data_IF_303011856899
#
_entry.id   IF_303011856899
#
_cell.length_a   1.000
_cell.length_b   1.000
_cell.length_c   1.000
_cell.angle_alpha   90.00
_cell.angle_beta   90.00
_cell.angle_gamma   90.00
#
_symmetry.space_group_name_H-M   'P 1'
#
loop_
_entity.id
_entity.type
_entity.pdbx_description
1 polymer ?
#
# COMPACT_ATOMS: atom_id res chain seq x y z
N UNK A 1 -12.14 7.38 26.97
CA UNK A 1 -13.07 6.77 26.89
C UNK A 1 -14.36 7.34 27.80
N UNK A 2 -15.52 7.41 27.02
CA UNK A 2 -17.08 8.00 27.43
C UNK A 2 -17.81 7.41 28.64
N UNK A 3 -18.52 8.05 29.19
CA UNK A 3 -18.54 7.48 30.93
C UNK A 3 -19.99 7.99 30.64
N UNK A 4 -21.14 7.04 30.90
CA UNK A 4 -22.53 7.79 31.21
C UNK A 4 -22.77 8.00 32.58
N UNK A 5 -23.84 9.23 32.92
CA UNK A 5 -24.14 9.30 33.80
C UNK A 5 -25.75 9.72 34.09
N UNK A 6 -25.88 9.61 35.15
CA UNK A 6 -27.49 9.93 35.47
C UNK A 6 -28.05 11.14 36.04
N UNK A 7 -28.77 12.48 35.88
CA UNK A 7 -29.61 13.17 36.49
C UNK A 7 -30.97 13.23 36.21
N UNK A 8 -31.44 14.30 37.15
CA UNK A 8 -32.85 14.34 36.95
C UNK A 8 -33.06 15.14 36.16
N UNK A 9 -32.17 15.75 35.11
CA UNK A 9 -32.24 16.90 34.18
C UNK A 9 -30.77 16.64 33.06
N UNK A 10 -31.54 16.13 31.80
CA UNK A 10 -30.01 16.27 30.86
C UNK A 10 -29.07 17.21 31.44
N UNK A 11 -28.83 18.41 31.69
CA UNK A 11 -28.03 19.61 32.93
C UNK A 11 -27.52 18.71 33.59
N UNK A 12 -28.13 18.46 34.17
CA UNK A 12 -27.86 18.03 35.85
C UNK A 12 -26.39 16.61 35.24
N UNK A 13 -26.84 15.90 34.81
CA UNK A 13 -26.39 14.67 34.40
C UNK A 13 -24.98 15.07 33.74
N UNK A 14 -24.95 16.28 32.24
CA UNK A 14 -23.97 16.55 31.90
C UNK A 14 -23.04 17.04 32.65
N UNK A 15 -23.50 18.51 34.05
CA UNK A 15 -22.44 18.71 34.61
C UNK A 15 -22.11 17.87 35.61
N UNK A 16 -22.51 16.70 35.92
CA UNK A 16 -21.77 15.45 36.82
C UNK A 16 -21.33 15.03 35.96
N UNK A 17 -20.77 14.66 34.11
CA UNK A 17 -19.97 14.22 34.06
C UNK A 17 -18.75 15.20 33.47
N UNK A 18 -18.84 16.40 33.29
CA UNK A 18 -18.00 17.04 33.03
C UNK A 18 -16.78 17.35 34.66
N UNK A 19 -17.67 17.37 35.55
CA UNK A 19 -17.00 17.65 36.72
C UNK A 19 -16.01 16.34 37.06
N UNK A 20 -16.93 15.18 37.00
CA UNK A 20 -15.96 14.00 36.93
C UNK A 20 -14.76 13.88 36.16
N UNK A 21 -14.58 14.29 34.76
CA UNK A 21 -13.80 14.31 33.97
C UNK A 21 -12.58 15.62 33.91
N UNK A 22 -13.61 16.69 35.07
CA UNK A 22 -12.51 17.84 35.27
C UNK A 22 -12.05 18.64 33.98
N UNK A 23 -13.15 18.56 32.95
CA UNK A 23 -12.85 19.16 31.38
C UNK A 23 -14.35 20.08 31.46
N UNK A 24 -13.82 21.17 30.74
CA UNK A 24 -14.85 22.10 30.08
C UNK A 24 -15.69 21.80 28.92
N UNK A 25 -16.74 22.19 28.69
CA UNK A 25 -18.14 21.51 28.31
C UNK A 25 -17.75 21.82 26.49
N UNK A 26 -16.84 22.98 26.04
CA UNK A 26 -16.22 22.90 24.76
C UNK A 26 -15.19 21.30 24.76
N UNK A 27 -14.89 20.98 25.19
CA UNK A 27 -13.53 19.91 25.07
C UNK A 27 -14.14 18.53 25.39
N UNK A 28 -15.72 18.50 25.61
CA UNK A 28 -16.84 17.48 25.86
C UNK A 28 -17.25 16.85 24.42
N UNK A 29 -17.63 15.89 24.50
CA UNK A 29 -18.72 15.00 23.65
C UNK A 29 -19.57 14.95 24.53
N UNK A 30 -20.49 15.00 24.13
CA UNK A 30 -21.87 14.60 24.76
C UNK A 30 -23.24 14.13 23.92
N UNK A 31 -23.48 12.91 24.66
CA UNK A 31 -24.32 12.15 23.62
C UNK A 31 -25.89 11.97 24.71
N UNK A 32 -26.78 13.07 24.20
CA UNK A 32 -28.15 12.16 25.29
C UNK A 32 -28.69 10.77 24.16
N UNK A 33 -28.41 9.64 25.79
CA UNK A 33 -28.47 8.66 25.73
C UNK A 33 -30.38 8.26 25.99
N UNK A 34 -30.86 9.18 27.06
CA UNK A 34 -32.49 8.77 27.14
C UNK A 34 -32.52 10.21 27.88
N UNK A 35 -33.55 10.84 26.97
CA UNK A 35 -34.79 12.23 27.94
C UNK A 35 -35.16 11.39 29.09
N UNK A 36 -35.05 12.87 29.94
CA UNK A 36 -36.06 12.39 31.48
C UNK A 36 -37.45 12.20 30.94
N UNK A 37 -38.07 11.40 31.69
CA UNK A 37 -40.00 11.57 31.12
C UNK A 37 -40.72 11.19 32.63
N UNK A 38 -41.19 12.41 32.99
CA UNK A 38 -42.10 12.07 34.26
C UNK A 38 -43.70 11.62 33.33
N UNK A 39 -43.03 10.12 33.72
CA UNK A 39 -44.63 9.47 33.83
C UNK A 39 -45.38 9.46 35.39
N UNK A 40 -46.56 9.22 34.91
CA UNK A 40 -47.89 8.61 36.41
C UNK A 40 -47.34 7.78 37.42
N UNK A 41 -46.23 6.90 36.91
CA UNK A 41 -45.94 6.06 38.03
C UNK A 41 -44.47 5.60 37.94
N UNK A 42 -43.64 6.19 37.16
CA UNK A 42 -42.29 5.96 37.35
C UNK A 42 -41.73 7.19 36.14
N UNK A 43 -40.65 7.93 37.26
CA UNK A 43 -39.59 8.75 36.92
C UNK A 43 -38.98 8.00 35.85
N UNK A 44 -38.00 8.12 34.78
CA UNK A 44 -37.00 8.07 34.50
C UNK A 44 -35.92 9.16 34.60
N UNK A 45 -34.76 8.91 35.08
CA UNK A 45 -33.86 9.59 34.70
C UNK A 45 -33.70 9.93 33.50
N UNK A 46 -33.28 11.38 33.48
CA UNK A 46 -31.93 11.28 32.25
C UNK A 46 -30.44 10.56 31.96
N UNK A 47 -30.31 9.84 30.85
CA UNK A 47 -28.56 8.87 30.98
C UNK A 47 -28.35 9.75 29.46
N UNK A 48 -26.91 10.10 29.49
CA UNK A 48 -26.02 11.40 29.22
C UNK A 48 -24.64 10.47 29.33
N UNK A 49 -23.95 10.04 27.62
CA UNK A 49 -22.95 9.71 27.97
C UNK A 49 -22.19 11.23 27.46
N UNK A 50 -20.78 11.39 28.17
CA UNK A 50 -19.91 12.55 28.38
C UNK A 50 -18.67 11.68 28.40
N UNK A 51 -17.43 12.34 26.99
CA UNK A 51 -16.08 11.91 26.78
C UNK A 51 -15.39 12.82 26.96
N UNK A 52 -14.42 12.95 26.23
CA UNK A 52 -13.57 13.88 25.92
C UNK A 52 -13.36 14.27 24.38
N UNK A 53 -13.64 15.02 23.65
CA UNK A 53 -13.87 15.24 22.47
C UNK A 53 -12.23 14.98 21.59
N UNK A 54 -12.14 14.18 21.10
CA UNK A 54 -10.95 13.83 20.49
C UNK A 54 -11.08 15.12 19.49
N UNK A 55 -9.67 15.21 18.92
CA UNK A 55 -8.90 15.90 17.80
C UNK A 55 -9.19 14.88 16.70
N UNK A 56 -9.67 15.22 15.20
CA UNK A 56 -9.13 14.40 14.23
C UNK A 56 -8.02 13.59 14.27
N UNK A 57 -6.72 14.09 14.73
CA UNK A 57 -5.39 13.47 14.52
C UNK A 57 -5.62 12.01 15.67
N UNK A 58 -6.36 12.15 16.79
CA UNK A 58 -6.10 11.32 17.72
C UNK A 58 -7.14 10.01 17.41
N UNK A 59 -8.45 10.56 16.72
CA UNK A 59 -9.36 9.52 15.85
C UNK A 59 -8.69 8.94 15.24
N UNK A 60 -7.78 9.19 14.25
CA UNK A 60 -6.86 8.64 13.22
C UNK A 60 -6.06 7.20 13.80
N UNK A 61 -5.40 8.54 15.04
CA UNK A 61 -4.09 7.13 15.55
C UNK A 61 -5.18 6.37 16.52
N UNK A 62 -6.07 6.42 17.36
CA UNK A 62 -6.76 5.51 17.92
C UNK A 62 -7.41 4.01 16.82
N UNK A 63 -7.93 4.57 15.78
CA UNK A 63 -8.23 3.40 14.46
C UNK A 63 -7.03 2.78 14.22
N UNK A 64 -6.19 3.08 13.47
CA UNK A 64 -4.97 2.64 13.47
C UNK A 64 -4.15 1.63 14.47
N UNK A 65 -4.29 1.97 15.93
CA UNK A 65 -3.55 1.56 16.65
C UNK A 65 -4.95 -0.03 16.75
N UNK A 66 -6.13 0.63 16.88
CA UNK A 66 -6.89 -0.62 17.17
C UNK A 66 -6.73 -1.49 16.01
N UNK A 67 -7.04 -1.33 14.82
CA UNK A 67 -6.76 -1.88 13.54
C UNK A 67 -5.70 -2.75 13.68
N UNK A 68 -4.29 -2.55 13.62
CA UNK A 68 -3.64 -3.17 14.39
C UNK A 68 -3.09 -4.30 14.95
N UNK A 69 -3.74 -3.54 16.35
CA UNK A 69 -4.21 -4.54 17.39
C UNK A 69 -4.94 -5.80 17.00
N UNK A 70 -6.55 -5.83 16.51
CA UNK A 70 -7.04 -6.88 16.08
C UNK A 70 -5.95 -7.75 14.74
N UNK A 71 -5.16 -7.12 13.93
CA UNK A 71 -4.28 -7.55 13.00
C UNK A 71 -3.52 -8.56 13.39
N UNK A 72 -3.02 -8.56 15.08
CA UNK A 72 -1.94 -9.37 15.41
C UNK A 72 -0.18 -8.30 15.26
N UNK A 73 -0.51 -7.53 14.62
CA UNK A 73 0.58 -6.37 14.01
C UNK A 73 1.08 -5.76 15.47
N UNK A 74 2.52 -5.51 15.53
CA UNK A 74 2.81 -4.37 16.76
C UNK A 74 3.25 -3.50 15.85
N UNK A 75 2.65 -2.48 15.91
CA UNK A 75 3.39 -1.13 15.29
C UNK A 75 2.70 -0.19 16.40
N UNK A 76 3.95 0.95 16.42
CA UNK A 76 3.65 2.22 16.79
C UNK A 76 3.07 3.10 16.14
N UNK A 77 1.97 3.65 16.75
CA UNK A 77 1.63 5.04 15.78
C UNK A 77 1.67 6.58 16.18
N UNK A 78 1.92 7.20 15.75
CA UNK A 78 3.04 8.57 15.93
C UNK A 78 2.21 9.34 15.46
N UNK A 79 1.42 10.27 16.23
CA UNK A 79 0.55 11.81 15.74
C UNK A 79 2.25 12.90 16.01
N UNK A 80 2.72 13.18 14.44
CA UNK A 80 3.68 14.28 14.41
C UNK A 80 3.14 15.49 14.43
N UNK A 81 2.02 15.68 13.66
CA UNK A 81 1.86 17.63 13.47
C UNK A 81 0.43 17.26 13.34
N UNK A 82 -0.23 18.25 14.16
CA UNK A 82 -2.20 18.31 13.37
C UNK A 82 -1.92 20.15 13.35
N UNK A 83 -2.21 19.96 12.12
CA UNK A 83 -2.08 21.92 11.67
C UNK A 83 -2.61 21.90 10.53
N UNK A 84 -2.26 22.07 9.73
CA UNK A 84 -2.91 22.60 8.23
C UNK A 84 -3.50 20.66 7.38
N UNK A 85 -2.61 20.22 8.03
CA UNK A 85 -2.63 18.40 7.91
C UNK A 85 -2.10 17.60 8.73
N UNK A 86 -2.75 16.62 9.12
CA UNK A 86 -2.62 15.94 10.53
C UNK A 86 -1.33 14.46 9.42
N UNK A 87 -0.25 14.43 10.38
CA UNK A 87 1.17 13.56 10.13
C UNK A 87 0.49 12.71 10.96
N UNK A 88 0.96 11.02 10.47
CA UNK A 88 0.59 10.22 11.36
C UNK A 88 1.91 9.32 10.91
N UNK A 89 3.21 9.00 11.63
CA UNK A 89 4.45 7.94 11.24
C UNK A 89 4.10 6.56 12.17
N UNK A 90 4.28 5.56 10.78
CA UNK A 90 4.04 4.52 11.54
C UNK A 90 5.53 3.79 11.66
N UNK A 91 5.83 3.18 12.82
CA UNK A 91 7.24 2.51 13.01
C UNK A 91 6.66 0.81 13.61
N UNK A 92 7.60 0.24 13.04
CA UNK A 92 7.25 -1.44 13.00
C UNK A 92 8.13 -1.98 12.70
N UNK A 93 9.00 -3.48 13.68
CA UNK A 93 9.95 -4.17 13.35
C UNK A 93 9.50 -4.75 11.73
N UNK A 94 8.08 -4.95 11.25
CA UNK A 94 7.85 -5.35 9.92
C UNK A 94 7.07 -3.92 9.13
N UNK A 95 8.08 -3.27 8.91
CA UNK A 95 7.32 -1.70 7.94
C UNK A 95 6.80 -2.77 6.42
N UNK A 96 7.66 -3.39 5.97
CA UNK A 96 7.48 -3.92 4.78
C UNK A 96 6.16 -4.45 4.83
N UNK A 97 5.56 -4.77 5.35
CA UNK A 97 4.54 -5.65 5.71
C UNK A 97 3.31 -4.31 5.42
N UNK A 98 3.38 -3.24 6.66
CA UNK A 98 2.84 -1.72 6.44
C UNK A 98 2.91 -1.00 5.31
N UNK A 99 4.09 -1.21 4.68
CA UNK A 99 4.34 -0.19 3.17
C UNK A 99 3.34 -0.55 2.34
N UNK A 100 3.41 -2.67 1.88
CA UNK A 100 3.12 -3.57 0.88
C UNK A 100 3.70 -3.08 -0.11
N UNK A 101 3.05 -4.07 -1.48
CA UNK A 101 3.53 -3.35 -2.60
C UNK A 101 3.33 -2.38 -3.28
N UNK A 102 4.48 -1.58 -3.60
CA UNK A 102 5.13 -0.13 -3.97
C UNK A 102 3.77 1.04 -3.14
N UNK A 103 3.88 1.06 -2.02
CA UNK A 103 3.17 1.59 -0.69
C UNK A 103 1.46 1.62 -0.94
N UNK A 104 0.94 0.41 -1.50
CA UNK A 104 -1.15 0.33 -1.49
C UNK A 104 -1.22 -0.13 -0.77
N UNK A 105 -0.47 -0.55 0.68
CA UNK A 105 -1.66 -1.19 1.61
C UNK A 105 -0.73 0.43 2.46
N UNK A 106 0.59 1.40 2.42
CA UNK A 106 0.05 2.38 3.28
C UNK A 106 -0.51 3.12 2.75
N UNK A 107 -0.98 3.34 1.25
CA UNK A 107 -2.34 4.57 0.75
C UNK A 107 -3.28 4.07 1.03
N UNK A 108 -3.58 2.71 1.33
CA UNK A 108 -4.93 2.11 1.87
C UNK A 108 -5.10 3.15 3.24
N UNK A 109 -4.27 2.25 4.17
CA UNK A 109 -4.48 2.83 5.65
C UNK A 109 -4.67 4.35 5.71
N UNK A 110 -3.71 5.24 5.02
CA UNK A 110 -4.16 6.83 5.03
C UNK A 110 -5.33 6.90 4.72
N UNK A 111 -6.06 6.46 3.43
CA UNK A 111 -7.18 6.50 3.16
C UNK A 111 -8.35 6.57 4.27
N UNK A 112 -7.99 5.24 4.84
CA UNK A 112 -9.07 4.73 6.10
C UNK A 112 -8.89 5.44 6.97
N UNK A 113 -7.40 5.88 7.94
CA UNK A 113 -7.24 6.94 8.45
C UNK A 113 -8.08 8.18 7.94
N UNK A 114 -8.02 8.84 6.80
CA UNK A 114 -8.29 10.33 6.18
C UNK A 114 -10.00 9.93 6.81
N UNK A 115 -10.75 9.23 6.19
CA UNK A 115 -12.09 8.64 6.47
C UNK A 115 -12.53 8.95 7.56
N UNK A 116 -12.08 8.34 8.86
CA UNK A 116 -11.74 8.36 10.13
C UNK A 116 -11.92 9.62 10.81
N UNK A 117 -10.63 10.01 10.49
CA UNK A 117 -10.35 11.82 11.07
C UNK A 117 -11.50 12.63 10.73
N UNK A 118 -11.85 12.63 9.81
CA UNK A 118 -12.84 13.70 9.00
C UNK A 118 -14.35 13.50 9.13
N UNK A 119 -14.63 12.20 10.03
CA UNK A 119 -16.12 11.89 10.53
C UNK A 119 -16.12 12.86 11.41
N UNK A 120 -17.73 13.17 11.14
CA UNK A 120 -18.41 14.84 12.19
C UNK A 120 -17.67 15.67 11.49
N UNK A 121 -16.73 15.94 11.16
CA UNK A 121 -15.88 17.22 11.12
C UNK A 121 -16.54 18.19 10.13
N UNK A 122 -17.04 19.47 9.89
CA UNK A 122 -17.41 20.25 8.80
C UNK A 122 -16.49 21.02 8.01
N UNK A 123 -14.91 20.74 8.29
CA UNK A 123 -13.68 21.24 7.08
C UNK A 123 -12.94 20.01 6.81
N UNK A 124 -12.76 19.56 6.26
CA UNK A 124 -12.08 17.90 5.65
C UNK A 124 -10.86 18.99 5.94
N UNK A 125 -9.50 17.43 6.51
CA UNK A 125 -8.62 17.90 7.41
C UNK A 125 -7.88 16.66 6.51
N UNK A 126 -6.82 17.14 6.09
CA UNK A 126 -6.08 16.03 5.17
C UNK A 126 -5.13 15.36 5.83
N UNK A 127 -5.16 14.16 5.90
CA UNK A 127 -4.14 13.25 6.84
C UNK A 127 -2.72 12.69 6.05
N UNK A 128 -1.86 12.43 6.35
CA UNK A 128 -1.08 11.81 5.50
C UNK A 128 -0.28 10.63 6.54
N UNK A 129 -0.19 9.87 6.06
CA UNK A 129 0.30 8.42 6.79
C UNK A 129 1.80 8.03 6.26
N UNK A 130 3.00 7.83 6.87
CA UNK A 130 4.14 7.36 6.26
C UNK A 130 4.62 6.31 7.25
N UNK A 131 5.86 5.67 6.45
CA UNK A 131 6.42 4.50 7.43
C UNK A 131 7.65 4.95 7.30
N UNK A 132 8.82 5.18 8.04
CA UNK A 132 10.05 5.14 8.14
C UNK A 132 10.28 6.21 6.97
N UNK A 133 9.85 6.96 6.65
CA UNK A 133 10.27 7.81 5.24
C UNK A 133 9.97 7.20 4.00
N UNK A 134 9.19 6.48 3.86
CA UNK A 134 9.29 5.56 2.51
C UNK A 134 8.97 6.30 1.17
N UNK A 135 7.95 7.00 1.31
CA UNK A 135 7.73 7.75 0.45
C UNK A 135 8.50 8.56 -0.21
N UNK A 136 9.30 9.00 0.44
CA UNK A 136 10.66 10.54 -0.07
C UNK A 136 11.35 9.13 -0.68
N UNK A 137 12.06 8.26 -0.17
CA UNK A 137 12.87 7.14 -0.30
C UNK A 137 12.09 6.78 -1.90
N UNK A 138 10.71 6.24 -2.14
CA UNK A 138 10.58 5.49 -3.55
C UNK A 138 10.22 6.89 -4.56
N UNK A 139 10.24 8.34 -4.29
CA UNK A 139 10.33 9.14 -4.76
C UNK A 139 11.62 8.88 -5.43
N UNK A 140 12.71 9.19 -4.43
CA UNK A 140 13.86 8.91 -5.57
C UNK A 140 14.21 7.48 -6.02
N UNK A 141 13.52 6.52 -5.58
CA UNK A 141 14.01 5.41 -6.54
C UNK A 141 13.20 5.32 -8.09
N UNK A 142 12.34 6.21 -8.11
CA UNK A 142 11.37 6.04 -9.20
C UNK A 142 11.97 7.30 -10.11
N UNK A 143 12.33 8.82 -9.73
CA UNK A 143 13.62 9.14 -10.20
C UNK A 143 14.48 9.14 -11.01
N UNK A 144 15.57 8.16 -10.63
CA UNK A 144 16.58 7.54 -10.70
C UNK A 144 16.15 6.28 -11.15
N UNK A 145 14.80 5.49 -11.39
CA UNK A 145 14.67 4.77 -12.34
C UNK A 145 14.53 5.31 -13.70
N UNK A 146 13.12 6.59 -14.02
CA UNK A 146 12.74 6.90 -15.11
C UNK A 146 14.09 7.63 -15.72
N UNK A 147 15.42 8.24 -15.47
CA UNK A 147 16.18 8.34 -15.86
C UNK A 147 17.14 7.29 -16.45
N UNK A 148 17.32 6.22 -16.05
CA UNK A 148 17.90 4.57 -16.30
C UNK A 148 16.96 4.14 -17.46
N UNK A 149 15.86 4.99 -17.31
CA UNK A 149 15.28 4.04 -18.12
C UNK A 149 15.36 4.84 -19.81
N UNK A 150 15.64 6.00 -19.57
CA UNK A 150 15.48 6.95 -20.61
C UNK A 150 16.49 6.91 -21.35
N UNK A 151 18.18 6.63 -20.93
CA UNK A 151 19.31 6.41 -21.56
C UNK A 151 19.13 4.86 -21.88
N UNK A 152 18.24 3.68 -21.43
CA UNK A 152 18.41 2.70 -21.85
C UNK A 152 17.36 2.32 -23.44
N UNK A 153 16.20 3.64 -23.42
CA UNK A 153 15.49 3.73 -24.39
C UNK A 153 16.30 4.33 -25.65
N UNK A 154 16.95 5.65 -25.83
CA UNK A 154 17.51 6.52 -26.52
C UNK A 154 18.80 5.38 -27.08
N UNK A 155 19.51 4.77 -25.99
CA UNK A 155 20.48 3.86 -26.42
C UNK A 155 19.79 2.40 -27.27
N UNK A 156 19.12 2.15 -27.24
CA UNK A 156 18.33 0.97 -28.16
C UNK A 156 17.28 1.68 -28.94
N UNK A 157 17.07 2.34 -29.08
CA UNK A 157 16.29 3.30 -30.17
C UNK A 157 14.62 2.62 -30.23
N UNK A 158 14.38 2.25 -29.10
CA UNK A 158 12.75 0.99 -28.77
C UNK A 158 11.95 2.17 -27.83
N UNK A 159 11.01 1.81 -27.62
CA UNK A 159 10.24 2.30 -26.19
C UNK A 159 10.13 0.92 -25.55
N UNK A 160 10.23 1.71 -24.24
CA UNK A 160 10.36 1.20 -22.89
C UNK A 160 9.56 1.69 -21.97
N UNK A 161 8.69 0.27 -21.55
CA UNK A 161 7.50 0.02 -21.03
C UNK A 161 7.69 -0.25 -19.42
N UNK A 162 6.83 1.07 -18.49
CA UNK A 162 7.65 0.47 -17.11
C UNK A 162 6.45 -0.16 -16.70
N UNK A 163 6.20 -0.43 -15.34
CA UNK A 163 5.40 -1.56 -14.50
C UNK A 163 4.22 -0.91 -14.83
N UNK A 164 2.73 -1.45 -13.88
CA UNK A 164 1.57 -0.03 -13.65
C UNK A 164 1.96 0.13 -12.44
N UNK A 165 1.74 1.69 -12.12
CA UNK A 165 1.96 1.95 -11.08
C UNK A 165 1.01 3.03 -11.01
N UNK A 166 0.72 3.51 -9.63
CA UNK A 166 -0.53 5.01 -9.28
C UNK A 166 -0.07 6.08 -10.09
N UNK A 167 -1.31 6.79 -10.15
CA UNK A 167 -1.51 7.98 -10.89
C UNK A 167 -0.75 9.41 -10.78
N UNK A 168 -0.14 9.03 -9.09
CA UNK A 168 0.55 9.93 -8.63
C UNK A 168 2.16 9.62 -8.90
N UNK A 169 2.56 8.21 -8.77
CA UNK A 169 3.84 7.36 -9.25
C UNK A 169 4.26 7.62 -11.25
N UNK A 170 2.70 7.72 -11.81
CA UNK A 170 3.31 8.10 -12.99
C UNK A 170 3.39 9.93 -13.39
N UNK A 171 2.47 10.40 -12.76
CA UNK A 171 2.91 11.97 -13.11
C UNK A 171 4.16 12.27 -12.56
N UNK A 172 5.03 11.84 -11.44
CA UNK A 172 6.15 11.75 -10.95
C UNK A 172 7.15 11.63 -11.80
N UNK A 173 7.22 10.44 -12.69
CA UNK A 173 7.81 10.13 -14.03
C UNK A 173 7.89 10.67 -15.31
N UNK A 174 6.53 11.08 -15.72
CA UNK A 174 6.07 12.40 -16.58
C UNK A 174 7.17 13.32 -16.53
N UNK A 175 6.91 14.64 -15.10
CA UNK A 175 7.36 15.20 -14.82
C UNK A 175 9.21 15.26 -14.76
N UNK A 176 9.34 14.02 -14.35
CA UNK A 176 11.32 13.95 -14.47
C UNK A 176 11.27 13.97 -15.88
N UNK A 177 10.84 13.52 -17.08
CA UNK A 177 11.40 13.20 -18.22
C UNK A 177 10.51 14.56 -18.77
N UNK A 178 9.80 15.49 -18.91
CA UNK A 178 9.16 16.67 -19.69
C UNK A 178 10.23 17.34 -20.31
N UNK A 179 11.28 17.54 -19.61
CA UNK A 179 12.39 18.28 -19.85
C UNK A 179 13.64 17.87 -21.11
N UNK A 180 13.33 16.34 -20.99
CA UNK A 180 14.01 16.01 -21.89
C UNK A 180 13.87 15.65 -23.58
N UNK A 181 14.68 16.46 -24.52
CA UNK A 181 14.83 16.28 -25.83
C UNK A 181 14.53 15.27 -25.88
N UNK A 182 15.39 13.94 -25.79
CA UNK A 182 15.55 12.75 -26.42
C UNK A 182 14.00 11.67 -26.21
N UNK A 183 13.50 11.60 -25.29
CA UNK A 183 12.53 11.18 -25.09
C UNK A 183 11.01 11.60 -25.11
N UNK A 184 10.18 11.06 -25.46
CA UNK A 184 8.64 10.95 -24.89
C UNK A 184 8.14 10.23 -23.83
N UNK A 185 7.02 10.86 -23.33
CA UNK A 185 6.43 10.09 -21.94
C UNK A 185 5.22 9.69 -22.56
N UNK A 186 4.26 8.72 -22.50
CA UNK A 186 2.81 8.49 -22.81
C UNK A 186 2.47 7.04 -21.77
N UNK A 187 1.33 7.67 -20.89
CA UNK A 187 0.34 6.58 -19.99
C UNK A 187 -0.39 6.16 -20.92
N UNK A 188 -0.69 4.54 -21.00
CA UNK A 188 -1.52 3.59 -21.57
C UNK A 188 -2.19 2.76 -20.40
N UNK A 189 -3.18 1.72 -20.55
CA UNK A 189 -3.71 1.15 -19.99
C UNK A 189 -5.30 1.88 -18.92
N UNK A 190 -5.57 1.08 -18.37
CA UNK A 190 -6.40 1.30 -17.63
C UNK A 190 -6.38 1.22 -16.26
N UNK A 191 -6.95 1.84 -15.21
CA UNK A 191 -6.49 1.35 -13.35
C UNK A 191 -7.13 0.16 -13.45
N UNK A 192 -6.36 -0.62 -12.35
CA UNK A 192 -5.42 -0.14 -12.01
C UNK A 192 -4.02 -0.78 -12.53
N UNK A 193 -4.07 -1.62 -13.42
CA UNK A 193 -3.10 -1.58 -14.53
C UNK A 193 -2.65 -0.82 -15.89
N UNK A 194 -2.58 0.17 -15.11
CA UNK A 194 -2.11 1.80 -15.72
C UNK A 194 -0.82 1.68 -15.94
N UNK A 195 0.08 2.02 -16.73
CA UNK A 195 1.36 2.00 -17.08
C UNK A 195 1.92 3.16 -17.61
N UNK A 196 3.40 3.59 -17.42
CA UNK A 196 3.87 4.90 -18.07
C UNK A 196 4.72 4.12 -19.68
N UNK A 197 5.04 4.58 -20.88
CA UNK A 197 5.85 4.17 -22.13
C UNK A 197 6.59 5.32 -21.82
N UNK A 198 8.14 5.18 -21.80
CA UNK A 198 8.76 6.31 -22.83
C UNK A 198 9.10 5.63 -23.99
N UNK A 199 9.23 6.72 -25.31
CA UNK A 199 8.94 6.31 -26.01
C UNK A 199 10.18 7.15 -27.04
N UNK A 200 11.70 6.77 -27.20
CA UNK A 200 12.77 7.18 -28.00
C UNK A 200 12.43 8.67 -29.35
N UNK A 201 12.60 10.03 -29.09
CA UNK A 201 12.51 10.47 -30.16
C UNK A 201 13.09 10.04 -31.56
N UNK A 202 14.23 9.55 -31.30
CA UNK A 202 14.92 8.99 -32.65
C UNK A 202 14.69 6.97 -32.46
N UNK A 203 14.06 6.62 -33.61
CA UNK A 203 14.12 5.29 -33.72
C UNK A 203 15.19 4.85 -34.22
N UNK A 204 15.84 3.97 -33.56
CA UNK A 204 16.91 3.47 -34.16
C UNK A 204 16.51 2.27 -35.29
N UNK A 205 16.51 2.52 -36.47
CA UNK A 205 16.01 1.18 -37.29
C UNK A 205 16.99 0.13 -37.31
N UNK A 206 15.89 -0.76 -36.48
CA UNK A 206 16.57 -2.17 -36.50
C UNK A 206 16.84 -2.72 -37.50
N UNK A 207 18.59 -3.05 -37.77
CA UNK A 207 19.08 -3.38 -38.87
C UNK A 207 19.13 -5.11 -38.29
N UNK A 208 18.39 -6.05 -39.07
CA UNK A 208 18.46 -7.47 -38.15
C UNK A 208 19.84 -7.98 -38.27
N UNK A 209 20.17 -8.52 -36.57
CA UNK A 209 20.92 -9.09 -36.88
C UNK A 209 21.01 -10.49 -37.62
N UNK A 210 22.30 -10.12 -38.80
CA UNK A 210 22.14 -11.64 -39.58
C UNK A 210 22.96 -12.15 -38.68
N UNK A 211 22.31 -13.49 -38.13
CA UNK A 211 23.19 -14.81 -37.68
C UNK A 211 23.78 -14.99 -38.87
N UNK A 212 25.27 -15.21 -39.33
CA UNK A 212 25.88 -15.45 -39.42
C UNK A 212 26.46 -16.35 -39.15
N UNK A 213 25.24 -17.50 -39.01
CA UNK A 213 26.09 -18.83 -38.81
C UNK A 213 26.33 -19.51 -39.85
N UNK A 214 27.90 -19.31 -40.67
CA UNK A 214 28.78 -19.43 -41.77
C UNK A 214 29.24 -20.85 -40.93
N UNK A 215 28.17 -22.14 -40.99
CA UNK A 215 28.96 -23.20 -40.73
C UNK A 215 30.19 -23.50 -41.92
N UNK A 216 31.28 -22.93 -42.01
CA UNK A 216 31.79 -23.66 -42.76
C UNK A 216 32.38 -25.23 -42.35
N UNK A 217 31.73 -26.04 -42.80
CA UNK A 217 31.97 -27.36 -42.46
C UNK A 217 32.91 -27.52 -43.94
N UNK A 218 34.46 -26.93 -43.82
CA UNK A 218 35.19 -27.62 -45.29
C UNK A 218 35.99 -28.98 -44.49
N UNK A 219 35.97 -29.91 -45.03
CA UNK A 219 36.99 -30.93 -44.43
C UNK A 219 36.82 -32.38 -43.93
N UNK A 220 36.73 -33.15 -44.75
CA UNK A 220 36.35 -34.57 -45.05
C UNK A 220 37.63 -35.72 -44.74
N UNK A 221 37.18 -36.35 -44.05
CA UNK A 221 38.05 -37.90 -43.60
C UNK A 221 36.81 -38.95 -43.94
N UNK A 222 37.00 -39.59 -45.11
CA UNK A 222 36.48 -40.77 -44.90
C UNK A 222 37.46 -41.99 -44.03
N UNK A 223 36.97 -42.62 -43.07
CA UNK A 223 37.20 -44.42 -43.33
C UNK A 223 36.38 -44.57 -42.36
N UNK A 224 35.96 -45.89 -42.16
CA UNK A 224 35.77 -46.93 -41.37
C UNK A 224 34.28 -47.43 -40.98
N UNK A 225 33.69 -48.20 -41.24
CA UNK A 225 33.24 -49.19 -40.39
C UNK A 225 33.06 -49.67 -39.30
N UNK A 226 31.34 -49.74 -38.58
CA UNK A 226 30.79 -50.48 -37.88
C UNK A 226 29.44 -51.03 -37.79
N UNK A 227 28.75 -51.24 -38.15
CA UNK A 227 27.26 -51.92 -38.42
C UNK A 227 27.37 -52.34 -36.49
N UNK A 228 26.06 -51.44 -35.67
CA UNK A 228 25.95 -52.40 -34.81
C UNK A 228 24.60 -52.17 -34.70
N UNK A 229 23.46 -53.11 -34.82
CA UNK A 229 22.08 -53.02 -34.72
C UNK A 229 21.94 -53.25 -33.19
N UNK A 230 21.48 -52.61 -32.65
CA UNK A 230 20.21 -53.49 -31.77
C UNK A 230 19.28 -52.33 -31.34
N UNK A 231 17.70 -52.55 -31.77
CA UNK A 231 16.95 -52.36 -31.18
C UNK A 231 16.75 -52.79 -29.64
N UNK A 232 15.66 -51.92 -28.15
CA UNK A 232 14.54 -52.41 -28.60
C UNK A 232 13.71 -50.78 -27.73
N UNK A 233 12.78 -50.53 -28.94
CA UNK A 233 11.15 -50.06 -28.52
C UNK A 233 11.08 -49.32 -27.13
N UNK A 234 10.97 -48.07 -26.81
CA UNK A 234 10.51 -47.41 -25.76
C UNK A 234 8.84 -46.35 -26.37
N UNK A 235 8.25 -46.19 -25.54
CA UNK A 235 7.01 -45.83 -26.23
C UNK A 235 6.67 -44.28 -26.25
N UNK A 236 5.88 -43.84 -26.78
CA UNK A 236 6.04 -42.13 -26.54
C UNK A 236 5.42 -41.57 -25.55
N UNK A 237 5.99 -40.65 -24.88
CA UNK A 237 5.50 -40.35 -23.68
C UNK A 237 4.68 -38.76 -24.50
N UNK A 238 3.41 -38.75 -23.95
CA UNK A 238 2.66 -37.35 -23.83
C UNK A 238 3.52 -36.21 -23.73
N UNK A 239 2.74 -34.64 -23.81
CA UNK A 239 3.56 -33.56 -23.24
C UNK A 239 2.69 -33.02 -22.41
N UNK A 240 3.82 -32.82 -21.30
CA UNK A 240 3.73 -32.30 -19.79
C UNK A 240 3.24 -31.71 -19.48
N UNK A 241 2.25 -30.98 -19.24
CA UNK A 241 1.62 -29.61 -18.86
C UNK A 241 2.28 -29.02 -17.26
N UNK A 242 3.37 -27.84 -17.51
CA UNK A 242 3.76 -27.47 -16.47
C UNK A 242 2.78 -26.68 -15.79
N UNK A 243 2.36 -27.33 -14.48
CA UNK A 243 1.80 -26.78 -13.27
C UNK A 243 2.53 -25.92 -12.80
N UNK A 244 1.85 -24.31 -12.81
CA UNK A 244 2.68 -23.51 -11.80
C UNK A 244 2.37 -23.93 -10.78
N UNK A 245 2.89 -24.45 -9.79
CA UNK A 245 2.85 -24.68 -8.31
C UNK A 245 3.19 -23.03 -7.34
N UNK A 246 2.34 -22.30 -7.28
CA UNK A 246 2.81 -21.50 -6.12
C UNK A 246 3.02 -21.80 -4.43
N UNK A 247 4.43 -21.77 -4.60
CA UNK A 247 4.84 -22.53 -3.10
C UNK A 247 4.62 -21.10 -2.08
N UNK A 248 4.05 -22.17 -1.07
CA UNK A 248 3.41 -21.44 0.08
C UNK A 248 4.53 -21.89 1.12
N UNK A 249 5.11 -20.79 1.81
CA UNK A 249 6.60 -20.28 2.45
C UNK A 249 5.54 -20.56 4.10
N UNK A 250 5.24 -21.73 4.69
CA UNK A 250 5.11 -22.16 5.92
C UNK A 250 6.52 -22.70 6.20
N UNK A 251 6.80 -21.60 6.64
CA UNK A 251 8.34 -22.35 7.98
C UNK A 251 8.11 -23.40 8.99
N UNK A 252 8.27 -24.10 8.90
CA UNK A 252 8.20 -25.46 10.05
C UNK A 252 9.43 -25.49 11.16
N UNK A 253 9.03 -24.61 12.14
CA UNK A 253 10.06 -25.22 13.42
C UNK A 253 9.30 -25.94 14.18
N UNK A 254 9.71 -27.57 13.65
CA UNK A 254 9.46 -28.16 14.99
C UNK A 254 10.72 -28.02 15.72
N UNK A 255 10.08 -27.66 17.22
CA UNK A 255 10.56 -28.18 18.25
C UNK A 255 10.19 -29.49 18.60
N UNK A 256 11.08 -30.32 18.96
CA UNK A 256 10.92 -32.00 19.45
C UNK A 256 11.00 -31.29 20.99
N UNK A 257 10.10 -32.05 21.91
CA UNK A 257 10.07 -31.90 23.16
C UNK A 257 10.66 -33.08 23.79
N UNK A 258 12.00 -33.98 24.15
CA UNK A 258 12.11 -35.30 24.99
C UNK A 258 12.07 -34.72 26.03
N UNK A 259 10.95 -36.01 26.71
CA UNK A 259 10.56 -35.93 28.22
C UNK A 259 11.26 -35.26 29.49
#
# INVERSE_FOLDING_TARGET
MAKEYLGKTVEEAIEEGLKDLGIERDKAEITVLEEPSKGLFKSKKARVSVGVKKTPGEKAVEFLEGLFEKMGQTVAVQLKKESDKIEIELVSPNSSFLIGYRGEMLDSLQNLAGAVANTGNAVYQRVVVDCEGYREKREATLINLAKNLEKKAVRTGRDVRLEPMSAFERRLVHSTLANSDKVTTTSEGKEPNRYVIIVPNEKKAFAPKKDGYKKDFKGGRKDGFKKYDNKPNRPSSAPRKKTITFGTYLGNSGAKIEE
#
